data_IF_290373274734
#
_entry.id   IF_290373274734
#
_cell.length_a   1.000
_cell.length_b   1.000
_cell.length_c   1.000
_cell.angle_alpha   90.00
_cell.angle_beta   90.00
_cell.angle_gamma   90.00
#
_symmetry.space_group_name_H-M   'P 1'
#
loop_
_entity.id
_entity.type
_entity.pdbx_description
1 polymer ?
#
# COMPACT_ATOMS: atom_id res chain seq x y z
N UNK A 1 5.91 24.91 -16.45
CA UNK A 1 4.85 23.88 -16.27
C UNK A 1 4.61 23.30 -14.83
N UNK A 2 3.36 23.86 -14.98
CA UNK A 2 3.33 22.78 -12.91
C UNK A 2 2.80 21.65 -13.43
N UNK A 3 4.03 20.55 -12.75
CA UNK A 3 3.31 19.61 -12.87
C UNK A 3 2.33 18.92 -12.44
N UNK A 4 1.04 18.23 -13.35
CA UNK A 4 0.02 18.24 -12.42
C UNK A 4 0.36 16.97 -11.25
N UNK A 5 -0.71 17.54 -10.40
CA UNK A 5 -0.23 16.58 -9.00
C UNK A 5 -1.22 15.09 -9.26
N UNK A 6 -0.31 14.19 -9.01
CA UNK A 6 -0.82 12.65 -9.19
C UNK A 6 -1.53 12.58 -8.23
N UNK A 7 -2.28 11.36 -8.55
CA UNK A 7 -3.50 10.68 -8.02
C UNK A 7 -2.78 9.34 -7.71
N UNK A 8 -3.30 9.19 -5.97
CA UNK A 8 -3.15 7.78 -5.68
C UNK A 8 -3.78 7.02 -5.78
N UNK A 9 -3.33 5.60 -6.06
CA UNK A 9 -4.25 4.67 -5.51
C UNK A 9 -3.90 3.85 -5.13
N UNK A 10 -4.86 3.22 -3.51
CA UNK A 10 -4.05 2.43 -2.91
C UNK A 10 -5.08 1.13 -2.92
N UNK A 11 -4.90 0.26 -2.95
CA UNK A 11 -5.20 -1.45 -3.01
C UNK A 11 -4.91 -2.18 -1.58
N UNK A 12 -5.93 -2.17 -0.63
CA UNK A 12 -5.58 -3.09 0.41
C UNK A 12 -5.23 -4.50 0.09
N UNK A 13 -4.35 -5.10 0.61
CA UNK A 13 -3.87 -6.09 0.93
C UNK A 13 -5.32 -7.49 0.65
N UNK A 14 -6.41 -7.37 1.61
CA UNK A 14 -7.63 -8.13 2.12
C UNK A 14 -8.00 -7.87 0.58
N UNK A 15 -8.60 -6.57 -0.30
CA UNK A 15 -8.87 -7.04 -1.84
C UNK A 15 -8.49 -7.68 -2.71
N UNK A 16 -6.76 -7.91 -2.64
CA UNK A 16 -5.89 -8.70 -3.84
C UNK A 16 -5.47 -10.06 -3.31
N UNK A 17 -5.97 -10.36 -2.07
CA UNK A 17 -5.60 -11.68 -1.42
C UNK A 17 -6.66 -12.62 -0.79
N UNK A 18 -6.87 -13.77 -0.50
CA UNK A 18 -7.78 -13.99 0.43
C UNK A 18 -7.00 -14.35 1.77
N UNK A 19 -7.87 -13.82 2.57
CA UNK A 19 -7.42 -14.18 4.30
C UNK A 19 -7.42 -15.33 4.48
N UNK A 20 -8.19 -16.44 4.18
CA UNK A 20 -8.50 -17.37 4.52
C UNK A 20 -7.06 -18.83 3.62
N UNK A 21 -6.80 -18.26 2.75
CA UNK A 21 -5.28 -18.48 2.25
C UNK A 21 -4.09 -18.33 2.52
N UNK A 22 -2.88 -19.19 2.52
CA UNK A 22 -1.71 -18.95 2.34
C UNK A 22 -1.39 -18.33 1.05
N UNK A 23 -0.36 -17.09 1.77
CA UNK A 23 0.00 -16.93 0.03
C UNK A 23 -1.12 -16.83 -1.34
N UNK A 24 -2.24 -16.61 -0.33
CA UNK A 24 -3.37 -17.25 -1.96
C UNK A 24 -3.94 -15.31 -2.57
N UNK A 25 -3.31 -15.29 -3.32
CA UNK A 25 -3.50 -14.00 -4.84
C UNK A 25 -5.20 -14.42 -5.34
N UNK A 26 -5.82 -13.20 -5.52
CA UNK A 26 -6.85 -13.17 -6.17
C UNK A 26 -6.47 -12.45 -7.82
N UNK A 27 -6.38 -13.07 -8.57
CA UNK A 27 -5.71 -13.09 -9.23
C UNK A 27 -6.94 -12.50 -10.37
N UNK A 28 -8.03 -13.00 -10.32
CA UNK A 28 -8.93 -12.11 -10.99
C UNK A 28 -9.32 -10.89 -11.04
N UNK A 29 -9.25 -10.34 -8.97
CA UNK A 29 -9.73 -9.56 -9.08
C UNK A 29 -8.59 -8.62 -9.63
N UNK A 30 -7.35 -8.77 -8.90
CA UNK A 30 -6.05 -8.24 -9.91
C UNK A 30 -6.28 -7.78 -10.68
N UNK A 31 -6.67 -8.35 -11.54
CA UNK A 31 -6.70 -8.36 -13.35
C UNK A 31 -7.88 -7.15 -13.76
N UNK A 32 -9.09 -7.21 -12.85
CA UNK A 32 -10.09 -6.64 -13.34
C UNK A 32 -10.19 -5.39 -12.90
N UNK A 33 -9.42 -5.22 -11.77
CA UNK A 33 -8.67 -3.57 -11.20
C UNK A 33 -7.55 -2.99 -11.81
N UNK A 34 -6.54 -4.02 -12.64
CA UNK A 34 -5.49 -3.65 -13.44
C UNK A 34 -6.25 -3.18 -15.08
N UNK A 35 -7.68 -3.93 -15.80
CA UNK A 35 -8.50 -3.38 -16.43
C UNK A 35 -9.51 -2.35 -16.01
N UNK A 36 -10.04 -1.85 -14.86
CA UNK A 36 -10.47 -0.70 -14.27
C UNK A 36 -9.88 0.42 -14.37
N UNK A 37 -8.27 0.08 -13.95
CA UNK A 37 -7.60 1.40 -14.19
C UNK A 37 -7.28 1.94 -15.23
N UNK A 38 -6.37 0.86 -16.61
CA UNK A 38 -6.79 1.13 -17.46
C UNK A 38 -7.86 1.81 -18.33
N UNK A 39 -9.24 1.37 -18.01
CA UNK A 39 -10.06 2.52 -18.68
C UNK A 39 -10.13 3.56 -18.09
N UNK A 40 -9.89 3.96 -16.96
CA UNK A 40 -9.65 5.07 -16.33
C UNK A 40 -8.77 6.14 -16.51
N UNK A 41 -7.43 5.65 -17.39
CA UNK A 41 -6.91 6.69 -18.55
C UNK A 41 -6.23 7.83 -17.10
N UNK A 42 -6.16 7.64 -15.85
CA UNK A 42 -5.26 8.61 -15.25
C UNK A 42 -4.44 8.87 -15.49
N UNK A 43 -4.01 10.63 -15.73
CA UNK A 43 -2.41 10.98 -15.98
C UNK A 43 -1.78 10.71 -14.43
N UNK A 44 -0.38 10.58 -14.68
CA UNK A 44 0.16 10.52 -13.24
C UNK A 44 -0.68 10.13 -11.85
N UNK A 45 -0.36 8.83 -12.30
CA UNK A 45 -0.76 7.85 -11.07
C UNK A 45 0.06 7.24 -10.30
N UNK A 46 0.22 7.10 -9.27
CA UNK A 46 0.49 5.78 -8.11
C UNK A 46 0.05 5.11 -7.96
N UNK A 47 0.50 3.67 -7.87
CA UNK A 47 -0.62 2.97 -6.61
C UNK A 47 0.52 2.20 -6.09
N UNK A 48 -0.48 2.07 -5.01
CA UNK A 48 0.56 1.17 -3.71
C UNK A 48 -0.34 0.07 -3.42
N UNK A 49 0.24 -0.83 -3.29
CA UNK A 49 -1.03 -1.92 -2.65
C UNK A 49 -0.26 -2.82 -0.94
N UNK A 50 -1.47 -2.95 -0.28
CA UNK A 50 -0.78 -3.93 0.67
C UNK A 50 -0.43 -5.30 0.83
N UNK A 51 -0.34 -5.85 1.88
CA UNK A 51 0.37 -7.41 1.63
C UNK A 51 -0.71 -8.32 2.19
N UNK A 52 -1.61 -7.93 2.71
CA UNK A 52 -3.17 -9.54 2.68
C UNK A 52 -2.42 -10.48 3.53
N UNK A 53 -2.64 -11.95 3.01
CA UNK A 53 -1.86 -12.91 3.26
C UNK A 53 -1.04 -13.33 2.99
N UNK A 54 -0.17 -12.32 2.58
CA UNK A 54 1.06 -12.73 2.19
C UNK A 54 2.27 -12.15 3.39
N UNK A 55 2.33 -10.42 2.88
CA UNK A 55 2.96 -10.11 4.19
C UNK A 55 2.52 -10.11 5.74
N UNK A 56 1.44 -9.58 5.89
CA UNK A 56 1.00 -10.13 7.59
C UNK A 56 1.46 -11.20 8.21
N UNK A 57 1.20 -12.90 7.65
CA UNK A 57 1.42 -14.01 8.57
C UNK A 57 2.66 -14.01 9.13
N UNK A 58 3.64 -14.17 7.37
CA UNK A 58 5.37 -13.64 7.75
C UNK A 58 5.34 -12.52 8.58
N UNK A 59 5.39 -11.52 8.36
CA UNK A 59 5.76 -10.77 9.72
C UNK A 59 5.49 -10.90 10.98
N UNK A 60 4.00 -11.49 10.96
CA UNK A 60 3.95 -11.05 12.59
C UNK A 60 4.58 -12.97 13.29
N UNK A 61 4.46 -14.22 12.75
CA UNK A 61 5.62 -15.08 13.31
C UNK A 61 7.01 -14.68 13.28
N UNK A 62 7.57 -14.18 12.91
CA UNK A 62 8.70 -13.77 13.27
C UNK A 62 8.81 -12.10 14.22
N UNK A 63 7.41 -11.27 14.52
CA UNK A 63 7.51 -10.46 15.19
C UNK A 63 8.34 -9.19 14.56
N UNK A 64 8.49 -9.15 13.54
CA UNK A 64 9.53 -7.58 12.76
C UNK A 64 8.88 -6.60 13.00
N UNK A 65 7.43 -6.16 13.35
CA UNK A 65 7.16 -5.13 13.82
C UNK A 65 7.76 -4.78 14.57
N UNK A 66 8.07 -5.06 15.80
CA UNK A 66 8.87 -4.73 17.07
C UNK A 66 10.09 -4.88 16.96
N UNK A 67 11.06 -4.91 15.64
CA UNK A 67 12.45 -4.53 15.42
C UNK A 67 13.50 -6.00 15.40
N UNK A 68 14.58 -5.78 15.58
CA UNK A 68 15.85 -6.86 15.62
C UNK A 68 16.11 -7.20 16.45
N UNK A 69 15.22 -7.81 17.32
CA UNK A 69 15.50 -8.72 18.78
C UNK A 69 16.77 -9.84 19.22
N UNK A 70 16.80 -10.51 17.51
CA UNK A 70 17.23 -11.74 17.91
C UNK A 70 17.64 -12.16 16.29
N UNK A 71 18.85 -13.22 16.14
CA UNK A 71 19.06 -13.49 14.76
C UNK A 71 18.01 -14.01 14.27
N UNK A 72 17.28 -15.01 14.64
CA UNK A 72 15.71 -15.34 13.55
C UNK A 72 15.24 -14.61 12.64
N UNK A 73 14.99 -13.62 13.35
CA UNK A 73 14.50 -12.66 12.70
C UNK A 73 15.02 -11.89 11.65
N UNK A 74 15.99 -12.35 11.04
CA UNK A 74 16.83 -11.78 9.67
C UNK A 74 16.04 -12.64 8.80
N UNK A 75 16.03 -13.73 8.33
CA UNK A 75 15.03 -14.54 8.05
C UNK A 75 14.08 -14.57 7.83
N UNK A 76 13.29 -13.80 8.91
CA UNK A 76 11.48 -13.27 8.91
C UNK A 76 11.89 -12.39 8.02
N UNK A 77 12.53 -11.08 8.17
CA UNK A 77 12.39 -10.42 7.42
C UNK A 77 12.81 -10.35 6.05
N UNK A 78 13.93 -11.24 5.84
CA UNK A 78 14.02 -11.34 4.07
C UNK A 78 12.60 -12.61 3.36
N UNK A 79 12.33 -13.24 4.36
CA UNK A 79 11.45 -14.08 4.06
C UNK A 79 10.03 -12.97 3.44
N UNK A 80 9.77 -11.93 4.56
CA UNK A 80 8.46 -11.21 4.70
C UNK A 80 8.53 -10.23 3.54
N UNK A 81 9.78 -9.96 3.14
CA UNK A 81 10.55 -8.85 1.54
C UNK A 81 10.00 -9.81 0.58
N UNK A 82 10.58 -11.22 0.31
CA UNK A 82 10.48 -12.09 -0.90
C UNK A 82 8.87 -12.50 -1.16
N UNK A 83 8.14 -12.59 0.01
CA UNK A 83 6.80 -12.67 -0.32
C UNK A 83 5.56 -12.05 -0.91
N UNK A 84 6.24 -10.70 -0.64
CA UNK A 84 5.73 -9.36 -0.94
C UNK A 84 6.05 -8.83 -2.18
N UNK A 85 7.70 -9.17 -2.94
CA UNK A 85 7.50 -8.94 -3.90
C UNK A 85 6.99 -9.93 -4.86
N UNK A 86 6.58 -11.52 -4.77
CA UNK A 86 5.93 -11.96 -5.10
C UNK A 86 4.43 -11.80 -5.36
N UNK A 87 3.82 -11.06 -4.73
CA UNK A 87 2.88 -10.49 -4.60
C UNK A 87 2.58 -9.23 -5.62
N UNK A 88 4.05 -8.37 -5.32
CA UNK A 88 3.76 -7.12 -6.59
C UNK A 88 3.78 -7.75 -8.02
N UNK A 89 4.70 -9.08 -8.02
CA UNK A 89 4.93 -9.22 -9.40
C UNK A 89 3.70 -9.79 -9.66
N UNK A 90 2.56 -10.45 -8.86
CA UNK A 90 1.39 -10.56 -9.67
C UNK A 90 0.56 -8.85 -10.10
N UNK A 91 0.88 -8.25 -9.33
CA UNK A 91 0.24 -6.54 -9.83
C UNK A 91 0.74 -5.98 -10.84
N UNK A 92 1.87 -6.35 -10.80
CA UNK A 92 2.80 -5.67 -12.34
C UNK A 92 2.61 -6.68 -13.35
N UNK A 93 2.58 -8.23 -12.99
CA UNK A 93 1.65 -8.59 -14.43
C UNK A 93 0.23 -8.21 -14.84
N UNK A 94 -0.21 -8.21 -13.84
CA UNK A 94 -1.74 -7.28 -14.61
C UNK A 94 -1.75 -6.50 -15.05
N UNK A 95 -1.02 -5.32 -14.22
CA UNK A 95 -0.66 -4.03 -14.82
C UNK A 95 -0.35 -3.78 -16.23
N UNK A 96 0.51 -4.17 -16.62
CA UNK A 96 1.17 -4.48 -18.07
C UNK A 96 0.98 -5.60 -18.65
N UNK A 97 -0.18 -6.26 -18.14
CA UNK A 97 -1.08 -6.94 -19.33
C UNK A 97 -2.00 -6.42 -20.13
N UNK A 98 -2.38 -5.08 -19.28
CA UNK A 98 -3.62 -4.54 -19.69
C UNK A 98 -2.68 -2.99 -20.16
N UNK A 99 -1.57 -3.17 -20.62
CA UNK A 99 -1.26 -2.24 -21.44
C UNK A 99 -0.50 -0.80 -20.11
N UNK A 100 -0.69 -0.75 -19.07
CA UNK A 100 -0.11 0.12 -18.11
C UNK A 100 1.22 0.60 -18.00
N UNK A 101 2.04 1.57 -18.30
CA UNK A 101 3.42 1.08 -18.03
C UNK A 101 4.06 1.74 -16.64
N UNK A 102 3.64 0.07 -16.08
CA UNK A 102 3.26 0.07 -14.60
C UNK A 102 5.40 0.13 -14.04
N UNK A 103 5.85 0.27 -13.34
CA UNK A 103 7.16 -0.06 -13.00
C UNK A 103 7.62 0.44 -11.09
N UNK A 104 7.86 -1.09 -11.43
CA UNK A 104 7.77 -1.37 -9.61
C UNK A 104 8.93 -0.51 -9.01
N UNK A 105 8.88 0.14 -7.42
CA UNK A 105 9.74 0.38 -6.49
C UNK A 105 9.30 0.11 -5.68
N UNK A 106 10.59 -1.00 -4.99
CA UNK A 106 10.81 -0.99 -4.12
C UNK A 106 10.69 0.00 -2.85
N UNK A 107 9.72 -0.17 -1.81
CA UNK A 107 9.92 0.92 -0.56
C UNK A 107 11.93 0.64 0.57
N UNK A 108 11.94 -1.19 0.38
CA UNK A 108 13.15 -1.15 0.68
C UNK A 108 14.23 -0.49 0.61
N UNK A 109 14.15 -0.24 -0.66
CA UNK A 109 15.47 0.26 -1.50
C UNK A 109 15.14 2.11 -1.61
N UNK A 110 14.52 2.48 -0.88
CA UNK A 110 14.49 4.20 -1.33
C UNK A 110 14.06 4.69 0.30
N UNK A 111 13.86 4.16 0.78
CA UNK A 111 12.83 4.27 2.11
C UNK A 111 13.50 3.73 3.84
N UNK A 112 14.05 4.91 4.96
CA UNK A 112 14.34 4.28 5.99
C UNK A 112 13.37 4.92 6.66
N UNK A 113 13.36 3.72 7.80
CA UNK A 113 12.43 4.59 9.20
C UNK A 113 13.27 5.03 10.00
N UNK A 114 12.50 5.43 11.36
CA UNK A 114 12.71 5.77 12.89
C UNK A 114 11.68 5.67 14.02
N UNK A 115 11.80 4.73 14.59
CA UNK A 115 10.43 4.04 15.16
C UNK A 115 9.28 3.72 14.60
N UNK A 116 9.27 2.91 13.29
CA UNK A 116 8.47 2.61 12.58
C UNK A 116 7.75 3.73 11.57
N UNK A 117 8.23 5.34 12.10
CA UNK A 117 8.17 6.02 10.56
C UNK A 117 8.93 6.51 9.95
N UNK A 118 8.02 7.19 8.31
CA UNK A 118 9.32 7.43 7.65
C UNK A 118 10.00 8.35 7.76
N UNK A 119 11.60 8.74 8.00
CA UNK A 119 12.36 9.40 8.28
C UNK A 119 12.86 10.05 6.94
N UNK A 120 13.25 8.98 6.00
CA UNK A 120 14.00 9.44 4.77
C UNK A 120 13.12 8.63 3.68
N UNK A 121 12.89 9.69 2.15
CA UNK A 121 12.41 9.02 1.45
C UNK A 121 12.97 9.09 0.23
N UNK A 122 14.55 8.24 -0.60
CA UNK A 122 14.90 8.58 -1.79
C UNK A 122 13.73 8.78 -3.17
N UNK A 123 13.17 10.05 -3.24
CA UNK A 123 11.84 10.18 -4.43
C UNK A 123 12.50 10.38 -6.14
N UNK A 124 14.10 10.38 -5.89
CA UNK A 124 14.32 10.92 -7.49
C UNK A 124 14.04 9.34 -8.67
N UNK A 125 13.96 8.55 -8.22
CA UNK A 125 13.12 7.66 -9.26
C UNK A 125 12.15 7.97 -10.07
N UNK A 126 11.09 8.16 -8.14
CA UNK A 126 9.90 8.01 -8.48
C UNK A 126 9.47 9.23 -9.20
N UNK A 127 10.07 10.75 -9.32
CA UNK A 127 9.36 11.47 -10.03
C UNK A 127 10.15 11.49 -11.46
N UNK A 128 11.10 10.71 -11.81
CA UNK A 128 11.10 10.43 -12.97
C UNK A 128 10.03 9.64 -14.21
N UNK A 129 10.02 8.76 -12.87
CA UNK A 129 8.85 7.51 -13.58
C UNK A 129 7.76 8.77 -13.73
N UNK A 130 7.42 9.46 -12.99
CA UNK A 130 6.11 9.82 -13.55
C UNK A 130 6.39 11.15 -14.49
N UNK A 131 7.59 11.91 -14.57
CA UNK A 131 8.07 12.66 -15.75
C UNK A 131 7.74 12.25 -16.60
N UNK A 132 7.83 10.67 -16.92
CA UNK A 132 7.98 10.62 -18.24
C UNK A 132 7.11 9.17 -18.60
N UNK A 133 5.96 9.46 -17.61
CA UNK A 133 4.77 8.92 -17.93
C UNK A 133 4.63 7.52 -17.20
N UNK A 134 5.45 6.77 -16.83
CA UNK A 134 5.27 5.46 -15.94
C UNK A 134 4.57 5.82 -14.63
N UNK A 135 3.45 4.54 -14.96
CA UNK A 135 2.91 4.80 -12.98
C UNK A 135 3.94 3.72 -12.06
N UNK A 136 4.32 4.41 -11.62
CA UNK A 136 5.14 3.64 -10.31
C UNK A 136 4.27 2.46 -9.50
N UNK A 137 4.71 1.51 -8.91
CA UNK A 137 4.07 0.68 -7.77
C UNK A 137 4.79 0.30 -6.70
N UNK A 138 4.23 0.76 -5.35
CA UNK A 138 4.76 0.49 -4.81
C UNK A 138 4.26 -0.58 -3.57
N UNK A 139 4.55 -1.02 -2.91
CA UNK A 139 3.94 -1.47 -1.83
C UNK A 139 4.54 -1.59 -0.13
N UNK A 140 3.21 -2.05 0.70
CA UNK A 140 3.73 -2.55 1.96
C UNK A 140 4.81 -3.61 2.26
N UNK A 141 6.18 -3.40 2.66
CA UNK A 141 7.41 -4.06 2.64
C UNK A 141 8.09 -3.81 4.56
N UNK A 142 8.62 -4.91 4.31
CA UNK A 142 10.41 -4.41 5.67
C UNK A 142 11.01 -4.00 5.29
N UNK A 143 11.47 -3.10 5.73
CA UNK A 143 12.14 -2.05 5.98
C UNK A 143 13.15 -1.30 6.63
N UNK A 144 14.58 -0.83 6.88
CA UNK A 144 15.39 -0.48 7.97
C UNK A 144 15.02 0.20 8.39
N UNK A 145 14.93 0.03 10.10
CA UNK A 145 14.79 1.33 11.04
C UNK A 145 16.29 1.54 11.67
N UNK A 146 16.17 2.68 11.39
CA UNK A 146 17.42 3.55 12.09
C UNK A 146 17.31 3.50 14.35
N UNK A 147 16.52 2.98 14.48
CA UNK A 147 16.58 2.64 15.98
C UNK A 147 16.12 0.92 16.54
N UNK A 148 15.18 0.59 15.44
CA UNK A 148 15.11 -0.53 15.72
C UNK A 148 15.66 -1.68 15.06
N UNK A 149 16.71 -1.08 14.32
CA UNK A 149 17.06 -1.90 12.98
C UNK A 149 16.35 -2.15 11.69
N UNK A 150 15.40 -2.48 11.95
CA UNK A 150 14.29 -2.89 10.62
C UNK A 150 12.35 -2.84 11.27
N UNK A 151 11.67 -3.07 10.32
CA UNK A 151 10.53 -2.91 10.76
C UNK A 151 9.41 -3.45 9.70
N UNK A 152 8.36 -2.80 9.72
CA UNK A 152 7.57 -3.36 8.45
C UNK A 152 6.59 -1.47 8.43
N UNK A 153 6.96 -1.24 6.56
CA UNK A 153 6.06 -0.16 6.46
C UNK A 153 5.23 -0.50 5.70
N UNK A 154 3.76 -0.38 6.36
CA UNK A 154 2.74 -0.26 5.12
C UNK A 154 2.03 0.77 4.51
N UNK A 155 1.63 -0.06 3.49
CA UNK A 155 1.16 0.96 2.60
C UNK A 155 0.15 1.70 3.22
N UNK A 156 -0.69 2.02 3.74
CA UNK A 156 -1.01 2.88 4.30
C UNK A 156 -0.62 3.97 4.87
N UNK A 157 0.89 3.89 5.80
CA UNK A 157 1.47 5.22 6.30
C UNK A 157 2.43 5.58 4.63
N UNK A 158 2.78 4.62 3.77
CA UNK A 158 3.39 5.08 2.53
C UNK A 158 2.52 5.73 1.79
N UNK A 159 1.65 5.72 1.69
CA UNK A 159 0.08 6.30 0.50
C UNK A 159 0.24 7.96 1.60
N UNK A 160 -0.19 7.98 2.58
CA UNK A 160 -0.27 9.53 3.57
C UNK A 160 1.20 10.02 3.44
N UNK A 161 2.25 8.97 3.46
CA UNK A 161 3.62 10.34 3.33
C UNK A 161 3.99 10.73 1.58
N UNK A 162 3.59 9.70 0.74
CA UNK A 162 3.61 10.02 -0.47
C UNK A 162 2.44 11.11 -1.23
N UNK A 163 1.33 11.11 -0.46
CA UNK A 163 0.05 12.34 -0.53
C UNK A 163 1.06 13.71 -0.78
N UNK A 164 0.68 13.52 0.76
CA UNK A 164 1.54 14.89 1.88
C UNK A 164 2.86 15.31 0.88
N UNK A 165 3.92 14.53 0.19
CA UNK A 165 5.26 15.04 -0.45
C UNK A 165 5.23 15.03 -1.89
N UNK A 166 4.34 14.69 -2.55
CA UNK A 166 3.63 15.47 -3.75
C UNK A 166 2.43 16.15 -3.81
N UNK A 167 2.10 16.38 -3.30
CA UNK A 167 0.62 17.07 -3.37
C UNK A 167 -0.22 16.59 -3.56
N UNK A 168 -0.37 15.46 -3.63
CA UNK A 168 -1.38 14.59 -4.59
C UNK A 168 -3.03 15.31 -4.64
N UNK A 169 -3.60 15.67 -5.51
CA UNK A 169 -4.98 15.28 -6.13
C UNK A 169 -5.99 14.83 -5.84
N UNK A 170 -5.91 13.49 -5.19
CA UNK A 170 -6.31 12.46 -4.75
C UNK A 170 -5.86 11.15 -4.42
N UNK A 171 -6.31 11.01 -3.86
CA UNK A 171 -6.34 9.37 -2.76
C UNK A 171 -7.45 8.59 -3.17
N UNK A 172 -7.17 7.55 -4.05
CA UNK A 172 -8.39 6.54 -3.62
C UNK A 172 -8.03 5.15 -2.46
N UNK A 173 -9.05 4.82 -2.29
CA UNK A 173 -8.23 3.61 -1.72
C UNK A 173 -9.49 2.59 -2.16
N UNK A 174 -9.24 1.52 -1.88
CA UNK A 174 -9.58 0.35 -2.48
C UNK A 174 -9.28 -0.97 -1.22
N UNK A 175 -10.78 -0.71 -0.79
CA UNK A 175 -10.69 -1.84 0.38
C UNK A 175 -12.28 -2.59 0.31
N UNK A 176 -12.51 -3.69 1.32
CA UNK A 176 -13.34 -5.44 0.81
C UNK A 176 -14.50 -4.52 1.61
N UNK A 177 -14.47 -3.56 1.61
CA UNK A 177 -15.96 -2.57 2.26
C UNK A 177 -16.48 -1.84 1.54
N UNK A 178 -17.82 -1.54 1.95
CA UNK A 178 -17.78 -0.22 0.76
C UNK A 178 -17.88 1.69 1.24
N UNK A 179 -16.95 1.00 2.36
CA UNK A 179 -16.80 2.56 2.32
C UNK A 179 -16.28 2.55 3.89
N UNK A 180 -16.44 4.13 4.92
CA UNK A 180 -16.17 3.86 6.38
C UNK A 180 -17.06 4.10 6.81
N UNK A 181 -17.66 3.52 7.81
CA UNK A 181 -18.86 3.45 8.78
C UNK A 181 -18.80 3.46 9.99
N UNK A 182 -20.07 4.24 10.62
CA UNK A 182 -19.59 4.52 12.51
C UNK A 182 -19.37 3.50 13.35
N UNK A 183 -19.56 1.75 12.77
CA UNK A 183 -19.55 0.86 13.25
C UNK A 183 -18.89 -0.41 12.46
N UNK A 184 -18.28 -1.11 12.82
CA UNK A 184 -17.82 -2.02 11.97
C UNK A 184 -18.90 -2.99 11.51
N UNK A 185 -19.15 -3.28 10.13
CA UNK A 185 -20.42 -3.43 9.41
C UNK A 185 -20.72 -5.22 9.23
N UNK A 186 -19.66 -6.08 9.88
CA UNK A 186 -19.02 -7.27 9.70
C UNK A 186 -19.78 -7.48 11.09
N UNK A 187 -19.73 -6.97 12.08
CA UNK A 187 -20.20 -7.01 13.69
C UNK A 187 -21.39 -6.38 13.95
N UNK A 188 -21.26 -5.36 13.54
CA UNK A 188 -22.67 -4.25 13.53
C UNK A 188 -23.86 -3.94 12.33
N UNK A 189 -25.16 -4.84 12.47
CA UNK A 189 -25.48 -4.37 11.12
C UNK A 189 -26.26 -3.39 11.09
N UNK A 190 -26.54 -2.84 11.73
CA UNK A 190 -27.14 -1.28 11.62
C UNK A 190 -25.93 -0.27 11.34
N UNK A 191 -24.52 -0.42 11.52
CA UNK A 191 -23.37 0.84 10.46
C UNK A 191 -24.32 1.05 9.74
N UNK A 192 -23.60 2.61 9.65
CA UNK A 192 -24.15 3.27 8.72
C UNK A 192 -22.84 3.67 7.88
N UNK A 193 -22.83 3.49 6.62
CA UNK A 193 -22.50 4.27 5.36
C UNK A 193 -22.37 5.76 5.60
N UNK A 194 -20.58 6.33 5.97
CA UNK A 194 -20.62 8.03 5.30
C UNK A 194 -20.66 7.85 4.03
N UNK A 195 -21.26 8.70 3.23
CA UNK A 195 -21.19 8.71 2.19
C UNK A 195 -20.48 10.20 1.76
N UNK A 196 -19.90 10.82 2.71
CA UNK A 196 -19.35 12.12 2.66
C UNK A 196 -18.68 12.40 3.98
N UNK A 197 -17.62 13.13 4.22
CA UNK A 197 -17.29 13.39 5.17
C UNK A 197 -16.51 14.77 5.41
N UNK A 198 -16.17 15.89 5.75
CA UNK A 198 -15.14 16.56 5.89
C UNK A 198 -14.35 16.24 6.41
N UNK A 199 -13.15 17.03 6.48
CA UNK A 199 -12.00 16.98 6.97
C UNK A 199 -12.11 16.86 8.86
N UNK A 200 -12.97 18.05 9.50
CA UNK A 200 -13.36 18.13 10.43
C UNK A 200 -14.44 17.44 11.24
N UNK A 201 -15.76 16.54 10.66
CA UNK A 201 -16.04 15.30 10.34
C UNK A 201 -15.10 14.17 10.89
N UNK A 202 -14.28 13.89 9.89
CA UNK A 202 -13.80 13.15 9.75
C UNK A 202 -12.94 12.61 11.52
N UNK A 203 -12.58 13.79 11.83
CA UNK A 203 -11.50 14.15 13.15
C UNK A 203 -12.47 13.39 14.35
N UNK A 204 -13.66 13.94 14.35
CA UNK A 204 -14.46 13.70 14.92
C UNK A 204 -15.55 12.07 15.20
N UNK A 205 -14.87 11.66 14.14
CA UNK A 205 -15.52 10.43 14.12
C UNK A 205 -14.72 9.47 14.54
N UNK A 206 -13.16 10.21 14.28
CA UNK A 206 -12.04 9.04 14.67
C UNK A 206 -11.78 8.79 16.17
N UNK A 207 -12.20 9.92 16.60
CA UNK A 207 -11.96 10.17 18.41
C UNK A 207 -13.44 8.83 18.59
N UNK A 208 -14.54 8.19 17.89
CA UNK A 208 -14.86 7.58 18.34
C UNK A 208 -15.19 6.11 18.05
N UNK A 209 -14.15 5.50 17.16
CA UNK A 209 -13.77 4.66 16.83
C UNK A 209 -12.15 3.87 17.59
#
# INVERSE_FOLDING_TARGET
LSEAKPVILKIGGSVITDKNGELAARTGVINRLAEETQKASVKNLIVVHGGGSFGHPTAQKYGIKEGLRNESQKIGFAETHHVMTVLNGLVMDALVWHNIPAFSVAPSCCVVTENGRIKSFEDTALKTLLKNGFVPVLYGDTIFDGKLGFTVLSGDQLVAYLAKKFAASKIIIGVDTDGLYDADPKVEKNAKLYAHLTADELEKVKCKL
#
